data_IF_206113878002
#
_entry.id   IF_206113878002
#
_cell.length_a   1.000
_cell.length_b   1.000
_cell.length_c   1.000
_cell.angle_alpha   90.00
_cell.angle_beta   90.00
_cell.angle_gamma   90.00
#
_symmetry.space_group_name_H-M   'P 1'
#
loop_
_entity.id
_entity.type
_entity.pdbx_description
1 polymer ?
#
# COMPACT_ATOMS: atom_id res chain seq x y z
N UNK A 1 7.58 22.35 0.69
CA UNK A 1 7.02 22.26 -0.84
C UNK A 1 5.85 23.59 -0.60
N UNK A 2 6.38 24.50 -1.96
CA UNK A 2 5.66 25.84 -2.24
C UNK A 2 4.60 25.38 -3.01
N UNK A 3 3.01 25.95 -2.52
CA UNK A 3 1.83 25.43 -3.69
C UNK A 3 2.24 25.97 -5.27
N UNK A 4 2.40 27.37 -4.82
CA UNK A 4 2.78 27.75 -6.35
C UNK A 4 3.76 27.33 -7.69
N UNK A 5 4.77 26.65 -6.93
CA UNK A 5 5.68 25.66 -7.18
C UNK A 5 5.21 24.33 -8.11
N UNK A 6 3.92 23.41 -7.35
CA UNK A 6 3.26 22.81 -7.78
C UNK A 6 2.70 22.80 -8.72
N UNK A 7 2.80 21.79 -9.75
CA UNK A 7 1.88 22.03 -11.00
C UNK A 7 0.61 21.55 -11.29
N UNK A 8 0.22 20.59 -10.14
CA UNK A 8 -0.94 19.66 -10.04
C UNK A 8 -1.95 21.06 -9.44
N UNK A 9 -3.24 21.00 -9.82
CA UNK A 9 -4.68 21.69 -8.68
C UNK A 9 -5.84 20.93 -8.36
N UNK A 10 -6.05 21.69 -7.33
CA UNK A 10 -7.47 20.55 -7.13
C UNK A 10 -8.29 20.75 -8.46
N UNK A 11 -9.51 20.38 -8.29
CA UNK A 11 -10.83 20.23 -9.27
C UNK A 11 -11.74 20.57 -8.45
N UNK A 12 -13.02 21.17 -8.51
CA UNK A 12 -14.14 20.82 -8.23
C UNK A 12 -15.29 20.25 -8.93
N UNK A 13 -14.78 19.74 -10.00
CA UNK A 13 -15.19 18.47 -10.91
C UNK A 13 -15.37 17.29 -10.84
N UNK A 14 -16.06 16.38 -10.70
CA UNK A 14 -15.78 14.89 -10.50
C UNK A 14 -15.92 14.69 -11.67
N UNK A 15 -14.87 13.50 -12.03
CA UNK A 15 -14.32 12.62 -13.25
C UNK A 15 -15.57 12.16 -13.75
N UNK A 16 -16.36 12.53 -14.75
CA UNK A 16 -17.39 11.72 -14.97
C UNK A 16 -17.43 10.22 -15.15
N UNK A 17 -16.00 9.44 -15.60
CA UNK A 17 -15.93 8.43 -16.40
C UNK A 17 -15.53 7.56 -15.04
N UNK A 18 -15.49 7.98 -13.57
CA UNK A 18 -15.02 8.00 -12.48
C UNK A 18 -16.31 7.43 -11.69
N UNK A 19 -16.64 6.11 -10.90
CA UNK A 19 -17.43 5.99 -10.37
C UNK A 19 -17.54 5.87 -9.04
N UNK A 20 -16.19 5.58 -8.61
CA UNK A 20 -15.39 4.89 -7.49
C UNK A 20 -15.01 6.25 -6.21
N UNK A 21 -15.44 6.17 -5.14
CA UNK A 21 -15.30 7.67 -4.50
C UNK A 21 -13.84 7.87 -4.37
N UNK A 22 -13.18 6.51 -3.81
CA UNK A 22 -11.45 7.04 -3.68
C UNK A 22 -10.98 7.50 -4.86
N UNK A 23 -10.93 7.00 -6.38
CA UNK A 23 -10.20 7.61 -7.72
C UNK A 23 -10.75 9.09 -7.67
N UNK A 24 -11.84 9.43 -7.96
CA UNK A 24 -12.81 10.49 -7.93
C UNK A 24 -11.76 11.50 -6.65
N UNK A 25 -11.88 11.06 -5.64
CA UNK A 25 -11.29 12.41 -4.90
C UNK A 25 -10.30 12.29 -4.91
N UNK A 26 -9.04 11.22 -5.30
CA UNK A 26 -7.63 11.28 -5.80
C UNK A 26 -7.44 12.39 -6.62
N UNK A 27 -8.51 11.87 -8.19
CA UNK A 27 -8.29 13.08 -9.02
C UNK A 27 -8.13 13.94 -9.30
N UNK A 28 -9.44 14.57 -7.94
CA UNK A 28 -10.10 15.95 -7.68
C UNK A 28 -8.78 16.67 -6.81
N UNK A 29 -8.05 15.91 -5.98
CA UNK A 29 -7.28 16.44 -5.61
C UNK A 29 -5.43 16.43 -5.67
N UNK A 30 -5.69 15.81 -7.00
CA UNK A 30 -4.32 16.09 -7.88
C UNK A 30 -3.53 15.25 -7.18
N UNK A 31 -4.00 14.07 -6.59
CA UNK A 31 -2.83 12.96 -6.51
C UNK A 31 -2.21 11.89 -7.42
N UNK A 32 -3.09 11.48 -8.48
CA UNK A 32 -3.56 10.69 -10.13
C UNK A 32 -3.91 11.51 -10.83
N UNK A 33 -3.33 10.94 -12.26
CA UNK A 33 -4.35 10.56 -13.23
C UNK A 33 -4.51 9.93 -13.81
N UNK A 34 -5.44 9.66 -14.62
CA UNK A 34 -6.42 8.43 -14.95
C UNK A 34 -5.95 8.48 -16.53
N UNK A 35 -4.98 7.30 -16.99
CA UNK A 35 -4.47 7.41 -18.12
C UNK A 35 -5.22 6.68 -19.04
N UNK A 36 -5.87 5.58 -18.52
CA UNK A 36 -6.95 4.54 -18.90
C UNK A 36 -7.82 4.00 -17.62
N UNK A 37 -8.51 3.15 -18.21
CA UNK A 37 -9.29 2.00 -17.31
C UNK A 37 -8.40 1.38 -16.38
N UNK A 38 -7.54 1.33 -15.06
CA UNK A 38 -6.89 0.65 -14.16
C UNK A 38 -5.53 1.15 -14.59
N UNK A 39 -5.40 1.88 -15.14
CA UNK A 39 -3.64 2.83 -15.39
C UNK A 39 -3.72 4.01 -14.81
N UNK A 40 -2.76 4.26 -13.83
CA UNK A 40 -2.79 5.51 -13.25
C UNK A 40 -1.46 6.12 -13.14
N UNK A 41 -1.15 7.29 -13.17
CA UNK A 41 -0.20 7.84 -13.45
C UNK A 41 -0.29 8.95 -11.73
N UNK A 42 1.03 8.46 -11.11
CA UNK A 42 1.06 9.11 -9.85
C UNK A 42 1.79 10.53 -9.81
N UNK A 43 0.47 11.59 -9.47
CA UNK A 43 1.29 12.56 -9.46
C UNK A 43 2.35 12.93 -8.33
N UNK A 44 3.03 14.42 -8.21
CA UNK A 44 3.90 14.59 -6.57
C UNK A 44 3.28 14.38 -5.18
N UNK A 45 1.92 14.35 -4.97
CA UNK A 45 1.41 14.21 -3.75
C UNK A 45 1.03 12.83 -3.52
N UNK A 46 0.86 12.13 -4.68
CA UNK A 46 0.13 10.68 -4.57
C UNK A 46 1.88 9.76 -4.66
N UNK A 47 2.77 10.07 -5.32
CA UNK A 47 3.88 9.47 -5.10
C UNK A 47 4.93 9.37 -3.48
N UNK A 48 4.14 10.49 -2.83
CA UNK A 48 4.65 10.98 -1.39
C UNK A 48 3.96 10.21 -0.73
N UNK A 49 2.49 10.22 -0.73
CA UNK A 49 1.62 8.98 -0.22
C UNK A 49 1.94 7.37 -0.41
N UNK A 50 2.23 7.37 -1.64
CA UNK A 50 2.78 5.72 -2.12
C UNK A 50 4.37 5.44 -1.27
N UNK A 51 4.99 6.62 -1.71
CA UNK A 51 6.50 6.08 -0.75
C UNK A 51 6.46 6.14 0.71
N UNK A 52 5.42 6.89 1.49
CA UNK A 52 5.25 6.52 2.53
C UNK A 52 4.71 5.22 3.27
N UNK A 53 3.66 4.68 2.73
CA UNK A 53 2.96 3.47 2.67
C UNK A 53 3.86 2.83 2.30
N UNK A 54 4.71 2.55 1.75
CA UNK A 54 5.60 1.66 0.72
C UNK A 54 7.08 1.40 1.91
N UNK A 55 7.13 2.79 2.84
CA UNK A 55 8.40 3.23 3.70
C UNK A 55 7.93 1.73 5.04
N UNK A 56 6.38 2.22 5.36
CA UNK A 56 6.14 1.32 6.77
C UNK A 56 6.40 -0.19 6.14
N UNK A 57 6.06 -0.61 4.95
CA UNK A 57 5.78 -2.05 4.66
C UNK A 57 7.32 -2.65 4.56
N UNK A 58 8.36 -1.76 4.23
CA UNK A 58 9.79 -1.87 4.01
C UNK A 58 9.96 -2.07 5.40
N UNK A 59 9.91 -1.09 6.20
CA UNK A 59 10.76 -1.32 7.62
C UNK A 59 9.85 -2.24 8.48
N UNK A 60 8.39 -2.95 8.10
CA UNK A 60 8.05 -4.43 8.65
C UNK A 60 8.85 -5.72 8.04
N UNK A 61 8.82 -5.08 6.86
CA UNK A 61 9.49 -6.56 6.09
C UNK A 61 10.86 -6.79 6.31
N UNK A 62 11.50 -5.55 6.58
CA UNK A 62 13.11 -5.57 7.44
C UNK A 62 13.43 -5.90 8.56
N UNK A 63 12.44 -5.73 9.69
CA UNK A 63 12.55 -6.12 11.05
C UNK A 63 11.98 -7.39 10.90
N UNK A 64 11.92 -8.44 9.70
CA UNK A 64 11.49 -10.00 9.97
C UNK A 64 12.48 -10.26 9.44
N UNK A 65 13.84 -9.79 8.65
CA UNK A 65 14.83 -10.38 8.16
C UNK A 65 14.54 -10.58 6.67
N UNK A 66 14.09 -9.97 6.01
CA UNK A 66 14.04 -9.38 4.58
C UNK A 66 14.65 -8.80 4.04
N UNK A 67 15.12 -9.03 2.98
CA UNK A 67 15.79 -8.80 1.73
C UNK A 67 15.64 -7.85 0.70
N UNK A 68 15.75 -6.30 0.40
CA UNK A 68 14.92 -5.76 -0.72
C UNK A 68 15.63 -6.02 -1.76
N UNK A 69 15.40 -6.12 -2.84
CA UNK A 69 15.95 -6.37 -4.15
C UNK A 69 15.04 -5.61 -5.23
N UNK A 70 15.67 -5.27 -6.49
CA UNK A 70 15.18 -4.38 -7.13
C UNK A 70 14.72 -5.90 -8.70
N UNK A 71 13.67 -6.14 -8.94
CA UNK A 71 13.93 -6.99 -10.35
C UNK A 71 12.95 -6.43 -11.23
N UNK A 72 13.76 -6.88 -12.51
CA UNK A 72 12.73 -6.71 -13.64
C UNK A 72 11.66 -7.29 -14.08
N UNK A 73 10.72 -6.15 -14.33
CA UNK A 73 9.24 -6.09 -15.31
C UNK A 73 9.55 -7.23 -16.40
N UNK A 74 10.43 -6.96 -16.95
CA UNK A 74 10.08 -8.15 -18.41
C UNK A 74 10.73 -9.70 -18.08
N UNK A 75 10.69 -10.45 -18.33
CA UNK A 75 10.47 -11.87 -17.84
C UNK A 75 10.55 -12.81 -18.61
N UNK A 76 12.11 -14.02 -18.60
CA UNK A 76 12.31 -14.45 -20.00
C UNK A 76 11.34 -15.77 -19.91
N UNK A 77 11.18 -16.57 -21.19
CA UNK A 77 9.23 -17.54 -21.35
C UNK A 77 10.36 -18.65 -20.25
N UNK A 78 11.35 -19.04 -20.28
CA UNK A 78 11.74 -20.32 -20.55
C UNK A 78 11.59 -20.62 -19.18
N UNK A 79 11.95 -19.95 -18.03
CA UNK A 79 11.52 -20.34 -16.33
C UNK A 79 10.04 -20.82 -16.21
N UNK A 80 8.97 -20.01 -16.82
CA UNK A 80 7.90 -19.60 -16.75
C UNK A 80 7.21 -21.19 -17.48
N UNK A 81 8.05 -22.04 -18.46
CA UNK A 81 7.58 -22.95 -19.12
C UNK A 81 7.70 -24.09 -18.36
N UNK A 82 9.08 -24.07 -17.54
CA UNK A 82 9.70 -25.43 -16.50
C UNK A 82 8.26 -25.58 -15.34
N UNK A 83 7.81 -24.26 -15.14
CA UNK A 83 6.76 -24.32 -14.45
C UNK A 83 5.68 -24.49 -14.82
N UNK A 84 5.44 -24.63 -16.09
CA UNK A 84 4.00 -24.79 -16.88
C UNK A 84 2.84 -23.22 -16.94
N UNK A 85 3.60 -22.30 -15.96
CA UNK A 85 2.85 -21.00 -16.20
C UNK A 85 3.13 -20.25 -17.48
N UNK A 86 3.75 -20.44 -18.13
CA UNK A 86 3.43 -19.86 -19.67
C UNK A 86 2.11 -20.06 -20.17
N UNK A 87 1.31 -20.98 -20.24
CA UNK A 87 0.17 -21.74 -20.52
C UNK A 87 -1.33 -20.75 -20.10
N UNK A 88 -1.33 -20.18 -21.16
CA UNK A 88 -2.93 -19.01 -20.93
C UNK A 88 -3.97 -19.50 -20.16
N UNK A 89 -4.30 -21.16 -20.10
CA UNK A 89 -5.03 -21.91 -19.58
C UNK A 89 -5.06 -21.75 -18.05
N UNK A 90 -3.89 -21.64 -17.75
CA UNK A 90 -3.08 -21.24 -16.11
C UNK A 90 -3.15 -20.53 -15.80
N UNK A 91 -2.44 -19.57 -16.28
CA UNK A 91 -2.44 -18.19 -16.06
C UNK A 91 -3.30 -16.87 -17.37
N UNK A 92 -4.44 -16.80 -16.93
CA UNK A 92 -5.39 -16.14 -18.03
C UNK A 92 -4.98 -14.77 -18.16
N UNK A 93 -4.14 -14.49 -17.45
CA UNK A 93 -4.48 -12.53 -17.32
C UNK A 93 -2.81 -12.50 -16.99
N UNK A 94 -1.99 -12.70 -18.20
CA UNK A 94 -0.68 -12.07 -18.61
C UNK A 94 -0.32 -11.45 -19.52
N UNK A 95 0.40 -10.44 -19.45
CA UNK A 95 0.61 -10.10 -20.67
C UNK A 95 1.55 -10.30 -21.03
N UNK A 96 1.86 -11.11 -22.18
CA UNK A 96 3.24 -11.58 -23.05
C UNK A 96 3.33 -10.65 -23.89
N UNK A 97 4.90 -10.48 -24.68
CA UNK A 97 4.99 -9.57 -26.25
C UNK A 97 6.66 -10.10 -26.64
N UNK A 98 6.61 -9.35 -27.77
CA UNK A 98 7.80 -10.18 -28.99
C UNK A 98 8.67 -8.89 -28.35
N UNK A 99 9.69 -9.19 -28.51
CA UNK A 99 11.31 -8.01 -28.76
C UNK A 99 11.38 -8.19 -30.02
N UNK A 100 11.71 -7.19 -30.43
CA UNK A 100 12.10 -6.26 -32.50
C UNK A 100 12.89 -7.72 -32.97
N UNK A 101 13.59 -8.67 -32.35
CA UNK A 101 14.47 -10.02 -32.95
C UNK A 101 13.29 -11.16 -32.76
N UNK A 102 11.81 -11.13 -32.40
CA UNK A 102 10.90 -11.96 -32.42
C UNK A 102 10.93 -13.13 -31.18
N UNK A 103 11.99 -12.50 -30.36
CA UNK A 103 12.18 -13.54 -28.87
C UNK A 103 10.26 -12.88 -27.97
N UNK A 104 10.48 -14.26 -27.28
CA UNK A 104 8.78 -14.00 -26.55
C UNK A 104 9.43 -13.55 -25.07
N UNK A 105 8.54 -12.46 -24.31
CA UNK A 105 8.32 -13.08 -23.00
C UNK A 105 7.47 -12.00 -22.51
N UNK A 106 7.29 -12.34 -21.64
CA UNK A 106 6.14 -12.22 -20.68
C UNK A 106 6.56 -10.38 -19.69
N UNK A 107 5.42 -9.41 -19.20
CA UNK A 107 5.55 -8.64 -18.58
C UNK A 107 4.66 -9.12 -17.10
N UNK A 108 5.73 -8.60 -16.45
CA UNK A 108 5.94 -9.64 -15.06
C UNK A 108 4.63 -9.29 -13.92
N UNK A 109 3.44 -10.36 -14.10
CA UNK A 109 2.26 -10.82 -13.35
C UNK A 109 2.84 -10.67 -11.06
N UNK A 110 3.56 -11.22 -11.15
CA UNK A 110 4.74 -11.99 -10.22
C UNK A 110 5.84 -12.63 -10.31
N UNK A 111 6.63 -12.65 -9.58
CA UNK A 111 8.10 -12.61 -9.46
C UNK A 111 8.41 -14.26 -9.02
N UNK A 112 7.55 -15.52 -8.90
CA UNK A 112 7.88 -16.99 -7.96
C UNK A 112 9.08 -17.50 -8.84
N UNK A 113 9.36 -17.84 -10.12
CA UNK A 113 10.32 -18.08 -11.41
C UNK A 113 11.26 -17.09 -11.30
N UNK A 114 11.69 -15.76 -11.40
CA UNK A 114 12.33 -15.04 -11.73
C UNK A 114 13.53 -15.15 -10.20
N UNK A 115 12.62 -15.60 -9.45
CA UNK A 115 13.29 -14.95 -8.20
C UNK A 115 14.01 -16.30 -7.33
N UNK A 116 13.22 -17.62 -7.66
CA UNK A 116 13.98 -18.64 -7.45
C UNK A 116 15.23 -19.19 -8.32
N UNK A 117 14.73 -18.88 -9.93
CA UNK A 117 15.91 -18.89 -10.87
C UNK A 117 17.16 -18.35 -10.11
N UNK A 118 16.75 -17.08 -9.76
CA UNK A 118 17.87 -15.89 -9.52
C UNK A 118 18.82 -16.45 -7.92
N UNK A 119 17.73 -17.37 -7.09
CA UNK A 119 18.31 -17.93 -6.33
C UNK A 119 19.79 -19.09 -6.38
N UNK A 120 19.37 -19.19 -7.51
CA UNK A 120 20.85 -20.76 -7.65
C UNK A 120 22.23 -20.02 -7.93
N UNK A 121 22.22 -18.55 -7.75
CA UNK A 121 23.67 -18.22 -7.80
C UNK A 121 24.14 -17.96 -6.71
N UNK A 122 23.35 -17.82 -5.34
CA UNK A 122 23.83 -17.22 -4.07
C UNK A 122 23.45 -18.45 -2.52
N UNK A 123 22.38 -19.50 -3.22
CA UNK A 123 22.06 -20.78 -2.42
C UNK A 123 22.68 -21.76 -3.05
N UNK A 124 23.63 -22.55 -2.23
CA UNK A 124 24.15 -23.85 -2.60
C UNK A 124 24.25 -25.46 -1.36
N UNK A 125 24.45 -24.36 -0.13
CA UNK A 125 24.17 -25.29 1.37
C UNK A 125 22.97 -24.85 1.89
N UNK A 126 23.41 -25.52 3.25
CA UNK A 126 22.41 -25.26 4.47
C UNK A 126 22.88 -24.00 4.82
N UNK A 127 23.97 -23.71 5.01
CA UNK A 127 24.45 -22.67 5.74
C UNK A 127 23.93 -21.49 5.18
N UNK A 128 23.45 -21.51 3.75
CA UNK A 128 23.08 -19.89 3.02
C UNK A 128 21.39 -19.78 3.44
N UNK A 129 20.89 -20.43 4.20
CA UNK A 129 19.91 -20.69 4.48
C UNK A 129 19.35 -20.37 6.06
N UNK A 130 17.95 -19.87 6.06
CA UNK A 130 16.52 -19.55 5.81
C UNK A 130 17.01 -18.11 5.02
N UNK A 131 16.56 -17.93 3.59
CA UNK A 131 16.31 -16.39 3.45
C UNK A 131 15.59 -15.91 2.52
N UNK A 132 15.20 -14.49 2.77
CA UNK A 132 13.56 -14.15 2.70
C UNK A 132 14.09 -12.88 1.86
N UNK A 133 13.69 -12.71 0.47
CA UNK A 133 13.73 -11.37 -0.34
C UNK A 133 12.32 -11.04 -0.98
N UNK A 134 12.54 -9.45 -0.95
CA UNK A 134 11.08 -9.22 -1.51
C UNK A 134 11.31 -7.86 -2.39
N UNK A 135 10.77 -7.48 -2.83
CA UNK A 135 10.79 -6.15 -3.57
C UNK A 135 9.28 -5.47 -3.06
N UNK A 136 9.95 -3.89 -3.86
CA UNK A 136 8.75 -2.94 -3.92
C UNK A 136 8.27 -2.40 -5.71
N UNK A 137 7.52 -3.04 -6.00
CA UNK A 137 7.58 -3.07 -7.77
C UNK A 137 6.93 -3.38 -8.63
N UNK A 138 6.42 -2.62 -9.72
CA UNK A 138 5.32 -2.54 -10.40
C UNK A 138 5.06 -4.05 -11.32
N UNK A 139 3.61 -4.30 -11.31
CA UNK A 139 3.05 -5.66 -11.29
C UNK A 139 2.09 -5.35 -12.65
N UNK A 140 1.83 -6.30 -13.59
CA UNK A 140 0.82 -6.25 -14.76
C UNK A 140 -0.22 -7.46 -14.52
N UNK A 141 -1.59 -6.96 -14.72
CA UNK A 141 -2.52 -8.31 -14.49
C UNK A 141 -3.56 -7.64 -16.01
N UNK A 142 -3.23 -8.34 -16.24
CA UNK A 142 -4.42 -8.28 -18.10
C UNK A 142 -5.99 -8.33 -17.62
N UNK A 143 -6.37 -7.65 -16.09
CA UNK A 143 -7.68 -7.70 -15.76
C UNK A 143 -8.81 -7.47 -17.13
N UNK A 144 -9.63 -8.38 -17.43
CA UNK A 144 -10.69 -8.38 -18.08
C UNK A 144 -11.37 -6.89 -18.06
N UNK A 145 -11.99 -6.54 -16.72
CA UNK A 145 -12.56 -5.10 -16.24
C UNK A 145 -11.39 -4.37 -15.34
N UNK A 146 -10.97 -3.67 -15.24
CA UNK A 146 -10.62 -2.77 -14.05
C UNK A 146 -11.94 -2.42 -13.25
N UNK A 147 -12.55 -2.40 -11.93
CA UNK A 147 -13.33 -1.83 -11.38
C UNK A 147 -12.90 -1.08 -10.06
N UNK A 148 -13.58 -0.43 -9.08
CA UNK A 148 -12.93 0.26 -7.90
C UNK A 148 -11.77 0.49 -7.49
N UNK A 149 -11.59 1.90 -8.77
CA UNK A 149 -10.56 2.47 -9.08
C UNK A 149 -9.21 1.81 -8.88
N UNK A 150 -8.75 2.78 -8.15
CA UNK A 150 -7.15 1.91 -7.58
C UNK A 150 -6.61 0.23 -7.01
N UNK A 151 -7.70 -0.16 -6.59
CA UNK A 151 -8.02 -1.25 -5.88
C UNK A 151 -8.32 -2.39 -7.36
N UNK A 152 -8.40 -2.42 -8.31
CA UNK A 152 -8.36 -3.14 -9.14
C UNK A 152 -8.07 -2.60 -10.35
N UNK A 153 -6.49 -2.42 -10.42
CA UNK A 153 -6.30 -2.01 -11.86
C UNK A 153 -5.36 -3.17 -12.67
N UNK A 154 -4.94 -2.72 -13.67
CA UNK A 154 -3.85 -3.53 -15.02
C UNK A 154 -2.96 -3.24 -14.62
N UNK A 155 -1.93 -2.03 -14.29
CA UNK A 155 -1.01 -1.69 -13.51
C UNK A 155 -0.97 -1.38 -12.40
N UNK A 156 -0.12 -2.00 -11.50
CA UNK A 156 -0.29 -1.48 -9.75
C UNK A 156 1.13 -2.08 -8.96
N UNK A 157 1.50 -1.24 -8.07
CA UNK A 157 2.47 -1.50 -7.25
C UNK A 157 1.85 -2.28 -6.44
N UNK A 158 3.32 -3.53 -6.08
CA UNK A 158 2.94 -4.70 -5.02
C UNK A 158 4.40 -4.72 -4.37
N UNK A 159 4.71 -4.90 -2.88
CA UNK A 159 5.50 -5.80 -2.02
C UNK A 159 5.19 -7.40 -2.21
N UNK A 160 5.82 -7.77 -3.15
CA UNK A 160 6.10 -9.33 -3.02
C UNK A 160 7.16 -9.75 -1.90
N UNK A 161 7.12 -10.77 -1.54
CA UNK A 161 8.24 -11.62 -0.78
C UNK A 161 8.24 -12.84 -1.26
N UNK A 162 9.60 -13.68 -1.05
CA UNK A 162 9.51 -15.10 -0.99
C UNK A 162 10.59 -15.65 -0.18
N UNK A 163 10.11 -16.09 0.23
CA UNK A 163 11.09 -17.27 1.82
C UNK A 163 11.33 -18.78 1.44
N UNK A 164 12.65 -19.06 1.65
CA UNK A 164 13.43 -19.78 1.15
C UNK A 164 13.79 -20.66 2.14
N UNK A 165 12.90 -21.98 2.40
CA UNK A 165 13.13 -22.52 4.08
C UNK A 165 14.02 -24.30 3.95
N UNK A 166 14.57 -24.27 5.12
CA UNK A 166 15.49 -25.60 5.00
C UNK A 166 14.53 -26.94 4.87
N UNK A 167 13.17 -26.68 5.91
CA UNK A 167 12.58 -27.74 6.53
C UNK A 167 11.09 -27.22 6.67
N UNK A 168 9.59 -27.69 6.75
CA UNK A 168 8.32 -26.95 6.55
C UNK A 168 8.65 -26.35 8.21
N UNK A 169 9.12 -26.98 9.25
CA UNK A 169 9.30 -25.93 10.61
C UNK A 169 9.86 -24.93 10.66
N UNK A 170 10.89 -24.46 9.76
CA UNK A 170 11.41 -23.22 9.24
C UNK A 170 10.66 -22.25 8.38
N UNK A 171 9.74 -23.02 7.94
CA UNK A 171 9.01 -22.00 6.74
C UNK A 171 7.54 -21.80 7.59
N UNK A 172 7.20 -22.41 8.14
CA UNK A 172 5.72 -22.31 8.94
C UNK A 172 5.88 -21.40 10.26
N UNK A 173 7.16 -21.14 10.73
CA UNK A 173 7.63 -19.97 11.96
C UNK A 173 7.68 -18.49 11.22
N UNK A 174 8.21 -18.95 9.84
CA UNK A 174 8.16 -17.27 9.23
C UNK A 174 7.42 -17.23 8.56
N UNK A 175 6.31 -18.07 8.16
CA UNK A 175 4.71 -17.84 7.58
C UNK A 175 4.23 -17.11 8.68
N UNK A 176 4.00 -17.72 9.99
CA UNK A 176 3.03 -16.71 11.05
C UNK A 176 4.14 -15.52 11.38
N UNK A 177 5.44 -15.77 11.76
CA UNK A 177 5.98 -14.31 11.58
C UNK A 177 5.71 -12.99 10.53
N UNK A 178 5.54 -13.43 9.27
CA UNK A 178 4.82 -12.37 7.92
C UNK A 178 3.69 -12.12 8.23
N UNK A 179 2.74 -13.34 8.49
CA UNK A 179 1.64 -12.45 8.98
C UNK A 179 1.15 -11.89 9.90
N UNK A 180 2.42 -11.92 11.60
CA UNK A 180 2.10 -10.81 11.97
C UNK A 180 2.86 -9.36 11.53
N UNK A 181 3.87 -9.47 11.06
CA UNK A 181 4.42 -8.17 10.17
C UNK A 181 3.27 -7.52 9.79
N UNK A 182 2.91 -8.12 8.80
CA UNK A 182 1.41 -7.58 8.03
C UNK A 182 0.30 -6.90 8.48
N UNK A 183 -0.02 -7.69 9.87
CA UNK A 183 -1.33 -7.05 10.92
C UNK A 183 -0.53 -5.70 11.75
N UNK A 184 0.94 -5.58 11.72
CA UNK A 184 1.82 -4.21 12.53
C UNK A 184 1.76 -3.21 11.15
N UNK A 185 2.11 -3.73 9.80
CA UNK A 185 1.96 -2.86 8.51
C UNK A 185 0.51 -2.43 8.97
N UNK A 186 -0.96 -3.13 8.59
CA UNK A 186 -1.90 -2.45 8.62
C UNK A 186 -2.38 -1.34 9.69
N UNK A 187 -1.88 -2.36 10.97
CA UNK A 187 -2.14 -1.45 12.24
C UNK A 187 -1.41 0.36 11.96
N UNK A 188 0.11 0.42 11.43
CA UNK A 188 0.60 1.85 11.18
C UNK A 188 -0.04 2.49 10.39
N UNK A 189 -0.93 1.55 9.15
CA UNK A 189 -1.65 2.67 8.04
C UNK A 189 -2.81 3.05 8.71
N UNK A 190 -3.26 2.58 10.20
CA UNK A 190 -4.36 2.76 10.93
C UNK A 190 -6.06 2.48 10.33
N UNK A 191 -5.75 0.82 10.37
CA UNK A 191 -6.79 -0.18 8.84
C UNK A 191 -6.64 -1.35 10.38
N UNK A 192 -5.64 -1.24 11.31
CA UNK A 192 -5.45 -2.75 11.67
C UNK A 192 -6.83 -2.89 12.18
N UNK A 193 -7.59 -2.10 12.90
CA UNK A 193 -8.88 -2.68 13.75
C UNK A 193 -9.83 -3.28 13.16
N UNK A 194 -9.53 -2.72 11.55
CA UNK A 194 -10.82 -3.41 10.71
C UNK A 194 -10.03 -4.26 9.55
N UNK A 195 -8.92 -4.85 9.99
CA UNK A 195 -8.18 -5.77 8.84
C UNK A 195 -8.38 -7.33 9.70
N UNK A 196 -8.78 -8.18 9.20
CA UNK A 196 -8.44 -9.85 9.74
C UNK A 196 -7.93 -10.84 8.60
N UNK A 197 -7.38 -11.63 9.15
CA UNK A 197 -6.84 -12.63 8.76
C UNK A 197 -7.74 -13.84 8.53
N UNK A 198 -7.82 -14.11 7.23
CA UNK A 198 -8.81 -14.68 6.52
C UNK A 198 -8.80 -15.96 6.02
N UNK A 199 -9.54 -17.00 5.86
CA UNK A 199 -8.73 -18.07 5.47
C UNK A 199 -9.36 -18.18 4.13
N UNK A 200 -9.19 -18.43 3.08
CA UNK A 200 -8.83 -18.19 1.50
C UNK A 200 -8.33 -19.74 0.75
N UNK A 201 -9.08 -19.69 -0.48
CA UNK A 201 -8.38 -21.20 -1.11
C UNK A 201 -6.89 -21.13 -1.30
N UNK A 202 -6.01 -21.69 -1.50
CA UNK A 202 -4.73 -22.12 -2.11
C UNK A 202 -4.47 -21.87 -3.50
N UNK A 203 -5.53 -22.16 -3.88
CA UNK A 203 -5.99 -21.80 -5.55
C UNK A 203 -4.87 -22.78 -5.97
N UNK A 204 -3.55 -23.10 -7.02
CA UNK A 204 -3.01 -23.84 -7.79
C UNK A 204 -1.84 -24.02 -7.01
N UNK A 205 -1.80 -24.20 -5.34
CA UNK A 205 -0.24 -24.15 -4.53
C UNK A 205 -0.62 -24.68 -3.41
N UNK A 206 -1.85 -24.68 -2.62
CA UNK A 206 -2.08 -25.34 -1.90
C UNK A 206 -3.80 -25.38 -1.14
N UNK A 207 -3.86 -26.55 -0.35
CA UNK A 207 -5.18 -26.44 0.15
C UNK A 207 -6.13 -24.60 0.67
N UNK A 208 -4.73 -24.51 1.15
CA UNK A 208 -5.59 -22.98 1.84
C UNK A 208 -4.54 -21.97 1.82
N UNK A 209 -4.39 -20.41 1.51
CA UNK A 209 -4.10 -19.31 2.22
C UNK A 209 -4.61 -18.78 3.16
N UNK A 210 -4.20 -17.35 3.36
CA UNK A 210 -4.35 -16.57 4.34
C UNK A 210 -4.06 -15.02 3.26
N UNK A 211 -5.11 -14.68 3.28
CA UNK A 211 -6.11 -13.28 2.96
C UNK A 211 -6.05 -12.42 4.25
N UNK A 212 -5.75 -11.61 3.64
CA UNK A 212 -5.92 -10.24 4.90
C UNK A 212 -7.24 -9.40 4.30
N UNK A 213 -7.78 -9.48 5.09
CA UNK A 213 -9.08 -8.71 4.50
C UNK A 213 -9.37 -7.36 5.41
N UNK A 214 -9.77 -6.64 4.80
CA UNK A 214 -10.58 -4.89 5.45
C UNK A 214 -11.51 -5.08 5.52
N UNK A 215 -12.34 -4.66 6.36
CA UNK A 215 -13.34 -4.36 5.85
C UNK A 215 -14.81 -3.46 5.48
N UNK A 216 -14.77 -2.95 4.02
CA UNK A 216 -15.24 -2.17 3.70
C UNK A 216 -16.51 -2.03 2.66
N UNK A 217 -16.93 -1.18 2.94
CA UNK A 217 -18.70 -1.46 1.99
C UNK A 217 -18.19 -1.35 0.31
N UNK A 218 -17.11 -1.09 0.17
CA UNK A 218 -16.89 -1.34 -1.56
C UNK A 218 -16.45 -2.55 -1.79
N UNK A 219 -15.99 -3.55 -0.83
CA UNK A 219 -15.36 -4.54 -0.87
C UNK A 219 -16.34 -5.60 -2.05
N UNK A 220 -15.39 -6.08 -2.90
CA UNK A 220 -15.29 -7.37 -3.91
C UNK A 220 -15.82 -8.39 -2.85
N UNK A 221 -15.01 -8.81 -1.79
CA UNK A 221 -14.97 -9.96 -1.67
C UNK A 221 -15.93 -10.50 -0.44
N UNK A 222 -16.62 -10.99 -0.15
CA UNK A 222 -17.74 -11.77 1.19
C UNK A 222 -17.17 -12.49 1.93
N UNK A 223 -16.76 -12.34 3.47
CA UNK A 223 -16.08 -12.97 4.23
C UNK A 223 -17.06 -13.36 4.98
N UNK A 224 -17.18 -14.46 6.36
CA UNK A 224 -17.40 -15.00 7.44
C UNK A 224 -16.78 -14.65 8.51
N UNK A 225 -17.08 -13.39 9.26
CA UNK A 225 -16.32 -13.20 10.43
C UNK A 225 -16.65 -13.67 11.96
N UNK A 226 -15.55 -13.87 12.28
CA UNK A 226 -15.85 -14.73 14.13
C UNK A 226 -15.30 -13.39 14.78
N UNK A 227 -16.06 -12.41 15.08
CA UNK A 227 -15.44 -11.27 15.83
C UNK A 227 -14.94 -11.53 17.31
N UNK A 228 -15.40 -12.58 17.60
CA UNK A 228 -14.37 -12.95 18.78
C UNK A 228 -12.88 -13.50 18.84
N UNK A 229 -12.61 -14.21 18.11
CA UNK A 229 -11.37 -14.68 17.53
C UNK A 229 -10.68 -13.88 16.61
N UNK A 230 -11.35 -12.82 15.86
CA UNK A 230 -10.52 -12.10 14.63
C UNK A 230 -10.27 -12.57 13.81
N UNK A 231 -10.91 -14.13 13.54
CA UNK A 231 -10.78 -14.61 12.02
C UNK A 231 -12.12 -14.96 11.08
N UNK A 232 -11.73 -14.87 10.05
CA UNK A 232 -12.83 -14.91 9.05
C UNK A 232 -12.52 -15.93 7.95
N UNK A 233 -13.65 -16.55 7.16
CA UNK A 233 -13.48 -17.50 6.38
C UNK A 233 -13.49 -16.66 5.01
N UNK A 234 -12.90 -16.63 3.74
CA UNK A 234 -13.94 -16.69 2.61
C UNK A 234 -14.80 -16.98 2.00
N UNK A 235 -15.77 -16.88 1.48
CA UNK A 235 -17.09 -17.21 1.19
C UNK A 235 -17.08 -18.36 0.27
N UNK A 236 -15.50 -18.06 -0.54
CA UNK A 236 -15.19 -19.18 -1.24
C UNK A 236 -14.94 -20.65 -1.16
N UNK A 237 -14.24 -20.64 0.11
CA UNK A 237 -13.92 -22.23 1.13
C UNK A 237 -15.20 -22.57 2.44
N UNK A 238 -16.23 -21.53 2.37
CA UNK A 238 -17.27 -21.30 3.56
C UNK A 238 -18.10 -22.61 3.29
N UNK A 239 -18.15 -23.71 3.86
CA UNK A 239 -18.61 -25.37 3.55
C UNK A 239 -18.79 -25.80 5.13
N UNK A 240 -19.60 -26.93 5.92
CA UNK A 240 -19.36 -27.33 6.68
C UNK A 240 -18.46 -28.38 7.37
N UNK A 241 -17.60 -28.87 6.53
CA UNK A 241 -16.63 -29.16 6.56
C UNK A 241 -14.98 -28.53 6.75
N UNK A 242 -14.85 -27.62 6.07
CA UNK A 242 -13.68 -26.77 6.49
C UNK A 242 -14.09 -26.14 7.86
N UNK A 243 -15.61 -25.40 8.11
CA UNK A 243 -16.08 -24.85 9.41
C UNK A 243 -15.39 -25.61 10.38
N UNK A 244 -15.62 -27.21 10.53
CA UNK A 244 -15.53 -27.84 11.16
C UNK A 244 -13.64 -27.82 11.42
N UNK A 245 -13.38 -28.59 10.17
CA UNK A 245 -11.51 -28.39 10.79
C UNK A 245 -10.97 -26.97 11.02
N UNK A 246 -11.72 -25.90 11.03
CA UNK A 246 -11.18 -24.39 11.27
C UNK A 246 -11.88 -24.59 13.09
N UNK A 247 -12.20 -25.28 13.61
CA UNK A 247 -13.20 -24.97 15.26
C UNK A 247 -13.98 -23.87 15.19
N UNK A 248 -14.74 -23.47 13.96
CA UNK A 248 -15.51 -22.34 13.37
C UNK A 248 -17.25 -22.72 13.35
N UNK A 249 -18.14 -21.94 14.22
CA UNK A 249 -19.57 -22.58 13.94
C UNK A 249 -20.54 -21.61 13.07
N UNK A 250 -21.31 -22.01 12.42
CA UNK A 250 -21.89 -21.14 11.62
C UNK A 250 -22.35 -20.09 12.46
N UNK A 251 -23.15 -19.94 13.40
CA UNK A 251 -24.19 -19.07 14.08
C UNK A 251 -23.11 -17.88 14.95
N UNK A 252 -21.56 -18.51 14.79
CA UNK A 252 -21.06 -17.63 15.19
C UNK A 252 -20.11 -16.50 14.31
N UNK A 253 -20.27 -16.85 13.11
CA UNK A 253 -20.23 -16.25 12.06
C UNK A 253 -21.07 -14.86 11.52
N UNK A 254 -20.58 -13.45 11.46
CA UNK A 254 -20.98 -12.17 10.78
C UNK A 254 -20.39 -12.45 9.15
N UNK A 255 -21.91 -11.95 8.57
CA UNK A 255 -20.63 -12.05 6.63
C UNK A 255 -20.93 -10.39 7.00
N UNK A 256 -19.75 -10.43 5.93
CA UNK A 256 -19.43 -8.99 5.97
C UNK A 256 -18.64 -8.73 4.19
N UNK A 257 -18.92 -7.46 4.25
CA UNK A 257 -17.69 -7.05 2.41
C UNK A 257 -16.53 -6.70 2.95
N UNK A 258 -15.76 -7.13 2.02
CA UNK A 258 -14.10 -6.52 2.63
C UNK A 258 -13.70 -6.35 1.38
N UNK A 259 -11.87 -5.74 1.26
CA UNK A 259 -10.65 -5.73 0.18
C UNK A 259 -9.68 -6.00 0.86
N UNK A 260 -9.60 -7.07 0.03
CA UNK A 260 -8.19 -7.97 -0.09
C UNK A 260 -7.06 -7.29 0.13
N UNK A 261 -6.13 -7.15 1.73
CA UNK A 261 -5.12 -6.05 0.81
C UNK A 261 -3.38 -6.58 0.90
N UNK A 262 -3.89 -7.53 1.46
CA UNK A 262 -2.54 -8.98 1.19
C UNK A 262 -2.97 -10.42 1.27
N UNK A 263 -2.21 -11.11 0.67
CA UNK A 263 -1.58 -12.64 0.48
C UNK A 263 -0.63 -13.31 0.88
N UNK A 264 -0.67 -14.42 1.99
CA UNK A 264 0.66 -15.26 2.01
C UNK A 264 -0.01 -17.12 1.75
N UNK A 265 1.09 -17.29 0.97
CA UNK A 265 0.91 -18.64 0.47
C UNK A 265 2.04 -19.41 0.51
N UNK A 266 1.34 -20.58 1.23
CA UNK A 266 2.46 -21.84 1.24
C UNK A 266 2.57 -22.16 -0.19
N UNK A 267 3.73 -22.31 -0.42
CA UNK A 267 4.13 -22.67 -2.11
C UNK A 267 4.80 -24.35 -1.90
N UNK A 268 5.26 -24.76 -0.95
CA UNK A 268 5.83 -26.08 -0.69
C UNK A 268 7.11 -25.76 -1.77
N UNK A 269 7.59 -27.08 -2.45
CA UNK A 269 8.80 -27.73 -3.19
C UNK A 269 8.30 -27.18 -4.52
N UNK A 270 7.47 -26.89 -4.99
CA UNK A 270 7.43 -26.78 -6.59
C UNK A 270 7.90 -26.47 -7.71
N UNK A 271 7.87 -24.95 -7.13
CA UNK A 271 8.80 -23.81 -7.95
C UNK A 271 10.34 -24.67 -7.89
N UNK A 272 11.31 -24.37 -6.86
CA UNK A 272 12.15 -24.64 -6.57
C UNK A 272 12.82 -26.22 -7.33
N UNK A 273 11.38 -27.51 -7.16
CA UNK A 273 12.11 -28.44 -8.05
C UNK A 273 11.89 -28.38 -9.23
N UNK A 274 10.90 -26.95 -10.24
CA UNK A 274 10.14 -27.51 -10.99
C UNK A 274 11.76 -26.53 -12.07
N UNK A 275 12.44 -25.95 -11.06
CA UNK A 275 13.44 -24.81 -12.19
C UNK A 275 14.52 -25.51 -11.71
N UNK A 276 14.91 -26.63 -11.24
CA UNK A 276 16.14 -27.44 -10.47
C UNK A 276 16.95 -27.12 -9.27
N UNK A 277 16.68 -25.83 -8.38
CA UNK A 277 16.95 -25.32 -7.89
C UNK A 277 16.74 -25.98 -6.36
N UNK A 278 18.11 -26.41 -5.55
CA UNK A 278 18.26 -27.01 -4.25
C UNK A 278 19.37 -26.69 -3.27
N UNK A 279 18.86 -27.44 -2.72
CA UNK A 279 20.30 -27.07 -1.95
C UNK A 279 21.05 -28.45 -0.86
N UNK A 280 22.64 -27.84 -1.00
CA UNK A 280 23.15 -29.61 0.26
C UNK A 280 22.95 -29.21 1.72
N UNK A 281 22.63 -30.20 2.05
CA UNK A 281 22.50 -30.42 3.56
C UNK A 281 24.02 -30.62 4.28
N UNK A 282 23.74 -31.08 5.79
CA UNK A 282 24.81 -31.10 6.74
C UNK A 282 25.51 -32.17 6.60
N UNK A 283 24.60 -33.34 5.42
CA UNK A 283 25.37 -34.67 5.40
C UNK A 283 25.48 -34.85 4.04
N UNK A 284 25.72 -33.65 3.46
CA UNK A 284 26.29 -33.72 1.58
C UNK A 284 25.20 -34.09 0.78
N UNK A 285 23.98 -34.50 1.50
CA UNK A 285 22.26 -34.49 0.31
C UNK A 285 22.22 -33.43 -0.38
N UNK A 286 21.92 -33.45 -1.39
CA UNK A 286 20.39 -32.45 -2.09
C UNK A 286 19.56 -32.49 -1.41
N UNK A 287 19.02 -31.52 -1.33
CA UNK A 287 17.63 -31.18 -0.80
C UNK A 287 16.61 -29.97 -1.37
N UNK A 288 15.65 -30.45 -1.44
CA UNK A 288 14.55 -29.91 -1.78
C UNK A 288 14.19 -28.11 -1.15
N UNK A 289 13.60 -27.12 -1.74
CA UNK A 289 13.97 -25.60 -1.32
C UNK A 289 12.20 -25.45 -0.72
N UNK A 290 11.66 -25.21 0.38
CA UNK A 290 10.38 -25.06 0.66
C UNK A 290 10.12 -23.35 0.84
N UNK A 291 9.16 -23.19 -0.22
CA UNK A 291 9.37 -22.07 -0.84
C UNK A 291 7.47 -21.26 0.25
N UNK A 292 7.50 -19.97 0.54
CA UNK A 292 6.00 -19.02 0.36
C UNK A 292 6.20 -17.62 -0.34
N UNK A 293 5.08 -17.38 -0.52
CA UNK A 293 4.84 -15.84 -0.80
C UNK A 293 3.85 -15.22 -0.24
N UNK A 294 4.22 -13.70 -0.09
CA UNK A 294 3.73 -12.89 0.97
C UNK A 294 3.80 -11.67 -0.25
N UNK A 295 2.28 -11.45 -0.23
CA UNK A 295 1.85 -10.23 -1.37
C UNK A 295 1.37 -9.24 -0.56
N UNK A 296 1.20 -7.40 -0.73
CA UNK A 296 0.78 -6.49 -0.09
C UNK A 296 0.67 -5.52 -1.09
N UNK A 297 -0.91 -5.23 -1.87
CA UNK A 297 -0.83 -4.55 -3.03
C UNK A 297 -0.83 -2.96 -2.29
N UNK A 298 0.12 -2.07 -2.74
CA UNK A 298 0.79 -1.04 -2.19
C UNK A 298 -0.21 -0.28 -2.70
N UNK A 299 -0.30 0.13 -3.86
CA UNK A 299 -1.28 1.24 -4.61
C UNK A 299 -3.24 0.69 -4.31
N UNK A 300 -3.34 -0.52 -4.25
CA UNK A 300 -4.51 -1.06 -3.63
C UNK A 300 -4.69 -0.22 -2.32
N UNK A 301 -4.46 -0.19 -1.24
CA UNK A 301 -3.77 0.09 0.05
C UNK A 301 -4.17 1.80 -0.14
N UNK A 302 -3.46 2.31 -1.26
CA UNK A 302 -3.45 4.07 -1.54
C UNK A 302 -5.36 4.04 -1.59
N UNK A 303 -5.85 3.37 -2.55
CA UNK A 303 -7.04 3.83 -2.58
C UNK A 303 -7.97 3.37 -1.35
N UNK A 304 -7.54 1.92 -1.45
CA UNK A 304 -8.78 2.33 0.28
C UNK A 304 -7.94 2.96 1.64
N UNK A 305 -7.06 3.08 1.73
CA UNK A 305 -6.99 4.36 2.52
C UNK A 305 -7.61 5.47 1.90
N UNK A 306 -7.68 5.56 0.81
CA UNK A 306 -9.07 6.71 0.29
C UNK A 306 -10.20 6.63 0.51
N UNK A 307 -11.09 5.94 0.77
CA UNK A 307 -11.94 5.36 0.44
C UNK A 307 -12.24 5.78 2.31
N UNK A 308 -11.60 4.60 2.98
CA UNK A 308 -11.53 4.64 4.33
C UNK A 308 -11.41 6.32 5.38
N UNK A 309 -10.34 6.84 4.72
CA UNK A 309 -9.93 8.52 5.42
C UNK A 309 -10.26 9.43 4.57
N UNK A 310 -11.71 9.74 4.42
CA UNK A 310 -12.98 10.85 3.39
C UNK A 310 -13.80 11.22 4.09
N UNK A 311 -13.90 12.34 4.33
CA UNK A 311 -15.29 13.08 4.83
C UNK A 311 -16.08 13.52 3.33
N UNK A 312 -17.41 14.15 3.72
CA UNK A 312 -18.03 15.17 2.42
C UNK A 312 -16.79 16.28 1.91
N UNK A 313 -16.27 16.56 2.34
CA UNK A 313 -14.84 18.02 2.28
C UNK A 313 -13.97 17.21 1.22
N UNK A 314 -13.17 15.89 1.72
CA UNK A 314 -12.74 15.07 1.18
C UNK A 314 -11.55 14.49 1.31
N UNK A 315 -10.32 14.12 1.47
CA UNK A 315 -9.59 13.10 2.13
C UNK A 315 -9.08 13.56 3.64
N UNK A 316 -8.53 12.32 4.04
CA UNK A 316 -8.55 13.24 5.72
C UNK A 316 -7.37 11.85 6.17
N UNK A 317 -5.88 12.05 5.56
CA UNK A 317 -4.77 11.42 5.79
C UNK A 317 -4.35 10.85 7.06
N UNK A 318 -3.96 10.02 7.52
CA UNK A 318 -3.39 9.60 8.87
C UNK A 318 -2.10 10.17 8.76
N UNK A 319 -1.67 10.70 9.83
CA UNK A 319 -0.26 12.07 9.91
C UNK A 319 0.71 11.24 9.58
N UNK A 320 1.24 10.00 9.64
CA UNK A 320 2.49 9.08 9.22
C UNK A 320 1.87 8.68 7.36
N UNK A 321 1.20 8.73 7.29
CA UNK A 321 0.93 8.74 5.66
C UNK A 321 0.95 9.80 4.87
N UNK A 322 0.05 10.75 5.59
CA UNK A 322 -0.05 12.11 4.82
C UNK A 322 1.33 12.90 4.12
N UNK A 323 1.25 12.77 2.45
CA UNK A 323 1.93 13.82 1.64
C UNK A 323 3.08 15.15 2.31
N UNK A 324 2.10 15.42 3.57
CA UNK A 324 2.83 17.07 4.29
C UNK A 324 2.14 16.67 5.60
N UNK A 325 2.88 16.75 6.72
CA UNK A 325 2.21 16.81 8.05
C UNK A 325 1.11 17.93 8.54
N UNK A 326 1.76 19.64 7.82
CA UNK A 326 1.22 20.93 7.42
C UNK A 326 0.74 21.60 6.49
N UNK A 327 -0.56 22.00 5.97
CA UNK A 327 -0.80 22.89 5.22
C UNK A 327 -0.92 23.93 5.58
N UNK A 328 0.18 25.20 5.48
CA UNK A 328 0.49 26.24 5.63
C UNK A 328 -0.44 27.41 4.77
N UNK A 329 -1.46 28.16 5.44
CA UNK A 329 -2.17 28.65 4.49
C UNK A 329 -1.64 30.60 5.04
N UNK A 330 -1.21 31.36 3.79
CA UNK A 330 -0.71 32.86 3.77
C UNK A 330 -2.03 33.17 3.50
N UNK A 331 -2.75 34.14 4.14
CA UNK A 331 -3.21 35.02 3.77
C UNK A 331 -3.55 36.91 3.79
N UNK A 332 -3.09 37.37 2.67
CA UNK A 332 -2.68 38.61 2.38
C UNK A 332 -1.19 38.66 1.81
N UNK A 333 -1.16 39.42 1.25
CA UNK A 333 0.10 40.15 0.55
C UNK A 333 1.07 41.01 1.65
N UNK A 334 0.60 41.43 2.83
CA UNK A 334 1.47 42.62 3.71
C UNK A 334 2.81 42.03 4.00
N UNK A 335 3.94 42.73 3.58
CA UNK A 335 4.81 42.22 3.79
C UNK A 335 5.56 41.37 5.31
N UNK A 336 4.65 41.68 6.57
CA UNK A 336 4.32 41.38 7.39
C UNK A 336 4.20 39.77 7.20
N UNK A 337 2.88 39.84 7.10
CA UNK A 337 2.11 38.12 6.53
C UNK A 337 3.43 37.42 5.79
N UNK A 338 3.98 37.84 4.89
CA UNK A 338 4.68 37.09 3.76
C UNK A 338 5.73 36.37 4.57
N UNK A 339 6.69 37.36 5.23
CA UNK A 339 7.71 37.38 6.40
C UNK A 339 7.34 36.25 7.11
N UNK A 340 6.43 36.91 8.20
CA UNK A 340 5.89 34.96 9.37
C UNK A 340 5.41 33.77 8.46
N UNK A 341 4.94 33.69 7.36
CA UNK A 341 4.90 32.67 7.06
C UNK A 341 5.85 32.02 5.99
N UNK A 342 6.71 32.75 5.54
CA UNK A 342 7.86 32.47 5.14
C UNK A 342 9.07 32.01 6.52
N UNK A 343 9.23 32.53 7.43
CA UNK A 343 10.15 32.23 8.44
C UNK A 343 9.09 30.73 9.21
N UNK A 344 8.01 31.00 9.41
CA UNK A 344 7.53 29.80 10.33
C UNK A 344 7.43 28.58 9.13
N UNK A 345 7.28 28.85 7.43
CA UNK A 345 7.58 27.42 6.85
C UNK A 345 9.21 26.74 6.83
N UNK A 346 9.98 27.95 7.04
CA UNK A 346 11.71 27.48 7.03
C UNK A 346 11.76 27.06 8.44
N UNK A 347 11.62 27.25 9.60
CA UNK A 347 11.35 26.95 10.92
C UNK A 347 10.95 25.34 11.19
N UNK A 348 9.66 25.34 10.24
CA UNK A 348 8.95 23.64 10.23
C UNK A 348 9.76 22.90 9.49
N UNK A 349 10.41 23.18 7.98
CA UNK A 349 11.26 22.44 7.18
C UNK A 349 12.13 21.97 8.17
N UNK A 350 12.74 22.77 9.00
CA UNK A 350 14.62 22.93 9.58
C UNK A 350 13.79 21.71 10.54
N UNK A 351 12.82 21.61 11.27
CA UNK A 351 12.88 20.71 12.55
C UNK A 351 12.51 19.70 11.55
N UNK A 352 12.11 19.17 10.49
CA UNK A 352 11.98 17.72 10.00
C UNK A 352 10.18 17.99 9.48
N UNK A 353 9.48 18.76 9.88
CA UNK A 353 8.23 18.92 9.29
C UNK A 353 7.60 18.85 7.88
N UNK A 354 7.02 18.32 7.48
CA UNK A 354 7.13 17.92 5.85
C UNK A 354 5.89 19.33 5.86
N UNK A 355 5.62 20.57 5.12
CA UNK A 355 5.00 21.23 4.89
C UNK A 355 4.15 21.70 3.29
N UNK A 356 3.50 21.64 3.23
CA UNK A 356 2.78 22.16 2.16
C UNK A 356 2.42 23.66 2.22
N UNK A 357 3.21 24.36 1.51
CA UNK A 357 2.67 26.36 1.71
C UNK A 357 1.76 27.00 0.58
N UNK A 358 0.68 26.95 0.80
CA UNK A 358 0.20 27.84 -0.12
C UNK A 358 0.33 29.67 0.06
N UNK A 359 1.50 29.63 -0.88
CA UNK A 359 2.21 30.99 -0.90
C UNK A 359 1.42 31.49 -2.42
N UNK A 360 0.25 30.71 -2.56
CA UNK A 360 0.28 31.25 -4.04
C UNK A 360 -1.01 32.78 -4.09
N UNK A 361 -0.89 33.87 -4.73
CA UNK A 361 -1.39 34.98 -4.38
C UNK A 361 -2.67 35.50 -5.34
N UNK A 362 -3.37 36.18 -4.20
CA UNK A 362 -4.52 36.72 -4.91
C UNK A 362 -5.84 35.61 -4.82
N UNK A 363 -4.88 34.52 -4.40
CA UNK A 363 -6.46 33.06 -4.03
C UNK A 363 -6.95 33.59 -2.65
N UNK A 364 -8.27 33.73 -2.51
CA UNK A 364 -8.97 33.81 -1.64
C UNK A 364 -8.93 32.90 -0.01
N UNK A 365 -9.11 32.90 0.82
CA UNK A 365 -9.37 32.47 1.95
C UNK A 365 -9.74 31.10 2.13
N UNK A 366 -11.44 31.41 1.51
CA UNK A 366 -12.43 30.35 1.67
C UNK A 366 -11.81 28.72 0.14
N UNK A 367 -11.17 29.34 -0.66
CA UNK A 367 -10.20 28.47 -2.06
C UNK A 367 -9.26 27.92 -1.11
N UNK A 368 -8.29 28.48 -0.52
CA UNK A 368 -7.61 27.92 0.29
C UNK A 368 -7.79 26.65 1.10
N UNK A 369 -8.74 26.87 1.59
CA UNK A 369 -9.50 26.20 2.92
C UNK A 369 -10.08 25.14 2.28
N UNK A 370 -11.21 25.32 1.64
CA UNK A 370 -11.72 24.34 0.48
C UNK A 370 -10.72 23.18 -0.09
N UNK A 371 -9.72 23.98 -0.70
CA UNK A 371 -8.25 22.81 -1.39
C UNK A 371 -7.46 21.88 -0.22
N UNK A 372 -7.51 22.85 1.01
CA UNK A 372 -7.19 22.18 2.41
C UNK A 372 -7.85 21.02 2.52
N UNK A 373 -8.86 21.21 2.80
CA UNK A 373 -9.65 20.09 3.13
C UNK A 373 -9.79 18.87 2.21
N UNK A 374 -9.85 19.32 0.76
CA UNK A 374 -10.17 18.08 -0.43
C UNK A 374 -8.52 17.52 -0.15
N UNK A 375 -7.63 17.94 0.02
CA UNK A 375 -6.03 17.62 -0.04
C UNK A 375 -5.96 16.31 1.37
N UNK A 376 -6.26 16.73 2.29
CA UNK A 376 -6.83 16.08 3.21
C UNK A 376 -5.80 15.97 4.40
N UNK A 377 -4.78 16.88 4.31
CA UNK A 377 -3.33 17.23 4.83
C UNK A 377 -3.97 17.67 6.50
N UNK A 378 -3.26 16.68 7.70
CA UNK A 378 -3.14 16.51 8.93
C UNK A 378 -4.06 18.11 9.75
N UNK A 379 -2.79 18.54 9.36
CA UNK A 379 -3.07 19.81 10.42
C UNK A 379 -2.76 21.33 9.04
N UNK A 380 -3.70 22.32 8.98
CA UNK A 380 -3.91 23.43 8.74
C UNK A 380 -3.62 24.46 9.42
N UNK A 381 -2.46 25.60 9.22
CA UNK A 381 -2.46 26.42 9.30
C UNK A 381 -2.50 27.91 9.01
N UNK A 382 -3.14 28.49 9.57
CA UNK A 382 -3.06 30.08 8.74
C UNK A 382 -2.38 31.10 9.40
N UNK A 383 -1.74 32.07 8.38
CA UNK A 383 -1.12 33.67 8.96
C UNK A 383 -1.72 34.27 8.17
N UNK A 384 -1.55 35.46 8.66
CA UNK A 384 -2.97 36.38 8.40
C UNK A 384 -2.37 37.91 9.08
N UNK A 385 -3.01 38.93 8.68
CA UNK A 385 -3.12 40.26 9.08
C UNK A 385 -3.04 40.05 10.92
N UNK A 386 -4.18 39.50 10.95
CA UNK A 386 -5.05 39.05 12.48
C UNK A 386 -3.77 38.39 12.97
N UNK A 387 -3.23 37.55 12.53
CA UNK A 387 -2.54 36.44 13.18
C UNK A 387 -1.09 37.06 13.55
N UNK A 388 -0.78 38.05 12.53
CA UNK A 388 0.77 38.80 13.13
C UNK A 388 0.43 39.84 14.05
N UNK A 389 -0.70 40.73 13.96
CA UNK A 389 -0.88 41.57 14.86
C UNK A 389 -1.22 41.04 16.37
N UNK A 390 -2.02 39.93 16.56
CA UNK A 390 -2.55 39.37 17.82
C UNK A 390 -0.78 38.48 18.30
N UNK A 391 -0.19 38.19 17.45
CA UNK A 391 1.57 37.29 17.44
C UNK A 391 1.25 35.88 18.05
N UNK A 392 0.00 35.32 17.49
CA UNK A 392 -0.27 33.72 17.67
C UNK A 392 -0.43 33.14 15.89
N UNK A 393 -0.96 31.88 16.16
CA UNK A 393 -1.25 31.19 15.04
C UNK A 393 -2.76 30.47 15.18
N UNK A 394 -3.46 30.51 14.25
CA UNK A 394 -4.72 29.68 14.08
C UNK A 394 -4.37 28.33 13.54
N UNK A 395 -4.42 27.15 14.55
CA UNK A 395 -4.25 25.68 13.92
C UNK A 395 -5.86 24.90 14.05
N UNK A 396 -6.08 24.83 12.67
CA UNK A 396 -7.30 23.32 12.86
C UNK A 396 -6.46 21.84 12.50
N UNK A 397 -6.85 21.25 12.87
CA UNK A 397 -6.63 19.45 12.78
C UNK A 397 -7.67 19.44 11.42
N UNK A 398 -6.84 17.91 10.73
CA UNK A 398 -8.60 18.00 9.53
C UNK A 398 -9.85 17.20 10.19
N UNK A 399 -8.99 16.69 11.61
CA UNK A 399 -10.49 16.53 11.77
C UNK A 399 -11.37 16.51 12.57
N UNK A 400 -10.78 17.65 13.16
CA UNK A 400 -11.58 19.05 13.92
C UNK A 400 -12.78 19.73 13.30
N UNK A 401 -13.60 20.39 13.86
CA UNK A 401 -14.44 21.01 12.80
C UNK A 401 -14.21 22.86 13.27
N UNK A 402 -13.41 22.86 14.71
CA UNK A 402 -13.12 23.97 15.02
C UNK A 402 -11.79 24.00 14.89
N UNK A 403 -11.31 25.95 14.26
CA UNK A 403 -9.80 25.99 14.60
C UNK A 403 -9.99 26.56 15.51
N UNK A 404 -8.12 26.77 16.92
CA UNK A 404 -8.14 27.25 17.81
C UNK A 404 -7.00 28.54 17.37
N UNK A 405 -6.81 29.56 18.43
CA UNK A 405 -5.40 30.59 17.91
C UNK A 405 -4.59 29.62 19.69
N UNK A 406 -3.22 29.79 18.65
CA UNK A 406 -1.93 28.96 18.99
C UNK A 406 -0.63 29.60 19.56
N UNK A 407 -0.30 29.79 20.50
CA UNK A 407 1.33 30.11 20.71
C UNK A 407 2.27 29.33 19.55
N UNK A 408 3.37 30.05 19.13
CA UNK A 408 4.38 29.00 18.55
C UNK A 408 5.12 28.06 19.45
N UNK A 409 5.06 27.75 20.83
CA UNK A 409 5.17 26.62 21.98
C UNK A 409 4.00 25.53 21.44
N UNK A 410 2.91 25.95 21.37
CA UNK A 410 1.58 25.21 21.73
C UNK A 410 1.38 24.49 19.84
N UNK A 411 2.07 25.40 19.16
CA UNK A 411 2.11 24.95 17.52
C UNK A 411 3.56 23.19 17.40
N UNK A 412 4.40 23.91 17.88
CA UNK A 412 5.56 23.25 18.02
C UNK A 412 4.78 21.79 18.85
N UNK A 413 4.45 22.26 20.17
CA UNK A 413 4.33 20.80 20.82
C UNK A 413 2.62 20.01 19.95
N UNK A 414 1.95 20.99 19.23
CA UNK A 414 1.00 19.98 18.10
C UNK A 414 1.43 19.16 17.28
N UNK A 415 2.65 19.85 16.41
CA UNK A 415 3.21 19.20 15.82
C UNK A 415 4.27 18.34 15.84
N UNK A 416 3.98 18.12 17.46
CA UNK A 416 5.29 16.93 17.90
C UNK A 416 6.72 17.22 18.00
N UNK A 417 7.28 18.71 17.59
CA UNK A 417 8.73 18.69 17.34
C UNK A 417 8.74 19.09 18.99
N UNK A 418 9.94 18.41 19.84
CA UNK A 418 10.52 18.44 20.93
C UNK A 418 11.19 20.06 20.84
N UNK A 419 11.74 20.40 21.83
CA UNK A 419 12.10 21.84 22.44
C UNK A 419 13.38 21.63 22.00
#
# INVERSE_FOLDING_TARGET
>A
MRRSQLFTKTSKTTPADETVRNAQLLIQAGFIHKEMAGVYAYLPLGKRVLHNISTIVREEMNAIGGNEVWMTVLQPKDIWEKTGRWDDKKVDNWFKTKLANGTELGVGLTHEEPITDMLHEFVSSYRDMPVYIYQIGTKFRNELRAKSGLMRGREFLMKDLYSFSRDQKEHDAFYEKCAEAYMKVYSRLGIGDITYRTYASGGIFSQFSDEFQTLSHVGEDTIYLDETKRLAVNKEIYNDEILTQLGLKKDELVEKRAVEVGNIFPLGTKYADDLGVYYTDEHGKQQSIIMGCYGIGISRLMGLLAEHFADDKGLVWPENIAPAKVYLARLGEDPAVVKQADELYDSLMTAGVEVLYDDRPAVRAGEKFADADLLGIPYRVVISDKTVAGKFYELKARTSDTAGQVSAEELRKALGINS
#
